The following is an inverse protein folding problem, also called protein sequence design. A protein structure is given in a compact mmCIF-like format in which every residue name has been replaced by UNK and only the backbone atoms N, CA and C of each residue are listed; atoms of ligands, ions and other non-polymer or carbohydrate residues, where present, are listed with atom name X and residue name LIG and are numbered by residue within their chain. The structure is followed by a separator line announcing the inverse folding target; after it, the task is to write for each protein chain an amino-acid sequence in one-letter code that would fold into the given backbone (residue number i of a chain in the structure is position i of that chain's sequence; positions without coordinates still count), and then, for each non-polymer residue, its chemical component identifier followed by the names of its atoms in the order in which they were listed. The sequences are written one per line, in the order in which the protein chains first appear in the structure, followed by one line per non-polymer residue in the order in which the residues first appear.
data_IF_917720214446
#
_entry.id   IF_917720214446
#
_cell.length_a   1.000
_cell.length_b   1.000
_cell.length_c   1.000
_cell.angle_alpha   90.00
_cell.angle_beta   90.00
_cell.angle_gamma   90.00
#
_symmetry.space_group_name_H-M   'P 1'
#
loop_
_entity.id
_entity.type
_entity.pdbx_description
1 polymer ?
#
# COMPACT_ATOMS: atom_id res chain seq x y z
N UNK A 1 -6.16 6.23 3.30
CA UNK A 1 -5.09 6.58 2.32
C UNK A 1 -4.01 5.80 2.89
N UNK A 2 -2.93 5.16 2.52
CA UNK A 2 -1.78 5.05 2.99
C UNK A 2 -0.96 5.53 2.04
N UNK A 3 0.24 6.36 2.35
CA UNK A 3 0.49 6.90 1.02
C UNK A 3 2.61 7.22 1.15
N UNK A 4 2.61 6.48 2.85
CA UNK A 4 4.22 6.53 2.97
C UNK A 4 4.29 4.94 3.74
N UNK A 5 5.35 4.41 3.67
CA UNK A 5 5.52 2.86 4.32
C UNK A 5 7.23 3.26 4.44
N UNK A 6 7.81 2.51 5.30
CA UNK A 6 8.92 2.36 6.02
C UNK A 6 9.66 1.26 4.84
N UNK A 7 10.71 0.99 4.11
CA UNK A 7 11.46 0.11 3.72
C UNK A 7 12.03 -1.15 5.12
N UNK A 8 12.59 -1.48 4.73
CA UNK A 8 13.48 -2.75 5.32
C UNK A 8 14.61 -2.12 6.04
N UNK A 9 15.07 -2.71 6.73
CA UNK A 9 16.25 -2.19 7.22
C UNK A 9 17.76 -2.87 6.85
N UNK A 10 18.80 -2.31 6.10
CA UNK A 10 20.15 -2.81 5.50
C UNK A 10 20.91 -3.12 7.01
N UNK A 11 21.17 -3.96 7.23
CA UNK A 11 22.47 -4.51 7.59
C UNK A 11 23.39 -4.96 7.05
N UNK A 12 24.75 -4.32 7.45
CA UNK A 12 25.87 -4.74 6.91
C UNK A 12 26.89 -5.57 8.17
N UNK A 13 26.76 -7.14 8.06
CA UNK A 13 27.82 -8.06 8.95
C UNK A 13 28.56 -8.49 8.16
N UNK A 14 30.07 -7.38 9.20
CA UNK A 14 31.35 -7.93 8.94
C UNK A 14 32.04 -9.10 9.69
N UNK A 15 32.51 -10.40 8.95
CA UNK A 15 32.88 -11.60 9.44
C UNK A 15 33.57 -12.07 8.73
N UNK A 16 34.90 -12.88 9.54
CA UNK A 16 35.96 -13.93 8.79
C UNK A 16 34.76 -15.05 8.44
N UNK A 17 34.37 -15.19 9.29
CA UNK A 17 33.07 -16.63 9.72
C UNK A 17 31.96 -16.77 8.93
N UNK A 18 32.10 -15.98 7.67
CA UNK A 18 30.33 -15.51 6.57
C UNK A 18 29.83 -16.82 6.55
N UNK A 19 30.31 -18.38 6.63
CA UNK A 19 28.94 -19.56 6.66
C UNK A 19 28.20 -19.61 7.78
N UNK A 20 29.16 -19.71 9.19
CA UNK A 20 28.50 -19.78 10.17
C UNK A 20 27.68 -19.05 10.86
N UNK A 21 27.99 -17.57 9.95
CA UNK A 21 26.77 -16.71 10.51
C UNK A 21 25.97 -16.35 9.74
N UNK A 22 26.14 -17.06 8.34
CA UNK A 22 25.08 -16.96 7.48
C UNK A 22 23.92 -18.08 7.79
N UNK A 23 24.74 -18.80 8.70
CA UNK A 23 23.88 -20.43 8.72
C UNK A 23 22.65 -19.57 9.81
N UNK A 24 23.58 -18.68 11.26
CA UNK A 24 22.81 -18.54 12.36
C UNK A 24 21.31 -17.62 11.39
N UNK A 25 21.68 -16.64 10.25
CA UNK A 25 20.41 -16.20 10.06
C UNK A 25 19.37 -17.03 9.49
N UNK A 26 19.72 -18.02 8.77
CA UNK A 26 18.96 -18.86 8.17
C UNK A 26 18.30 -19.76 8.90
N UNK A 27 18.34 -20.34 10.03
CA UNK A 27 18.28 -21.02 10.86
C UNK A 27 17.73 -21.19 12.25
N UNK A 28 18.12 -19.87 12.79
CA UNK A 28 18.06 -19.52 14.09
C UNK A 28 16.59 -18.03 13.97
N UNK A 29 17.12 -17.50 13.12
CA UNK A 29 16.13 -15.87 12.31
C UNK A 29 15.10 -16.83 11.40
N UNK A 30 15.18 -17.59 11.06
CA UNK A 30 14.31 -18.56 9.80
C UNK A 30 14.39 -17.63 9.00
N UNK A 31 15.93 -16.89 8.40
CA UNK A 31 16.14 -16.47 7.44
C UNK A 31 15.76 -16.98 6.03
N UNK A 32 16.10 -16.06 4.85
CA UNK A 32 15.78 -16.71 3.44
C UNK A 32 16.91 -15.85 2.98
N UNK A 33 18.15 -16.86 2.14
CA UNK A 33 19.28 -16.16 1.31
C UNK A 33 18.21 -15.91 -0.46
N UNK A 34 18.72 -14.12 -0.52
CA UNK A 34 17.99 -14.11 -1.47
C UNK A 34 19.39 -12.82 -1.98
N UNK A 35 18.81 -12.66 -3.51
CA UNK A 35 19.73 -11.67 -3.59
C UNK A 35 19.29 -9.97 -3.46
N UNK A 36 20.11 -8.64 -3.43
CA UNK A 36 19.64 -7.73 -2.90
C UNK A 36 18.14 -7.19 -3.21
N UNK A 37 17.82 -7.00 -4.99
CA UNK A 37 16.77 -6.20 -5.21
C UNK A 37 15.63 -7.47 -5.22
N UNK A 38 15.68 -9.24 -5.32
CA UNK A 38 14.51 -9.50 -4.72
C UNK A 38 14.32 -9.49 -3.49
N UNK A 39 15.44 -9.53 -2.40
CA UNK A 39 15.15 -9.14 -1.44
C UNK A 39 14.50 -7.51 -0.62
N UNK A 40 14.65 -6.71 -1.44
CA UNK A 40 13.89 -5.64 -0.88
C UNK A 40 12.68 -6.12 -1.73
N UNK A 41 12.35 -6.05 -2.84
CA UNK A 41 10.87 -6.30 -3.19
C UNK A 41 9.96 -7.79 -1.70
N UNK A 42 10.93 -8.39 -1.71
CA UNK A 42 9.93 -9.45 -1.01
C UNK A 42 10.11 -8.55 0.55
N UNK A 43 10.71 -7.91 0.98
CA UNK A 43 11.14 -7.11 2.23
C UNK A 43 9.54 -6.52 2.88
N UNK A 44 8.64 -6.46 3.86
CA UNK A 44 8.36 -5.51 4.19
C UNK A 44 8.79 -4.58 5.15
N UNK A 45 8.06 -3.30 6.28
CA UNK A 45 8.49 -2.87 7.13
C UNK A 45 9.37 -3.33 8.15
N UNK A 46 8.49 -4.44 9.05
CA UNK A 46 9.26 -5.41 9.70
C UNK A 46 10.45 -6.33 9.24
N UNK A 47 10.70 -6.36 8.13
CA UNK A 47 11.78 -6.88 7.53
C UNK A 47 13.53 -6.53 8.17
N UNK A 48 14.29 -7.01 8.16
CA UNK A 48 15.78 -6.41 7.51
C UNK A 48 16.59 -7.52 6.58
N UNK A 49 17.46 -6.88 5.61
CA UNK A 49 18.02 -7.49 4.57
C UNK A 49 19.30 -6.85 4.99
N UNK A 50 20.11 -8.51 5.46
CA UNK A 50 21.46 -8.62 5.82
C UNK A 50 22.96 -8.52 5.07
N UNK A 51 23.48 -8.07 4.97
CA UNK A 51 24.60 -8.14 3.91
C UNK A 51 25.77 -9.00 4.56
N UNK A 52 26.30 -9.96 4.24
CA UNK A 52 27.31 -10.56 4.97
C UNK A 52 28.34 -10.10 4.28
N UNK A 53 29.75 -9.38 4.37
CA UNK A 53 30.89 -8.99 4.02
C UNK A 53 31.95 -9.67 4.65
N UNK A 54 32.71 -9.49 4.03
CA UNK A 54 34.12 -9.80 4.74
C UNK A 54 34.78 -8.17 5.60
N UNK A 55 36.08 -8.94 6.75
CA UNK A 55 36.47 -7.47 7.58
C UNK A 55 37.19 -6.71 6.79
N UNK A 56 37.13 -6.61 5.69
CA UNK A 56 38.35 -5.60 4.72
C UNK A 56 37.54 -4.27 4.31
N UNK A 57 35.94 -4.55 3.60
CA UNK A 57 35.49 -3.81 3.24
C UNK A 57 35.60 -2.65 4.11
N UNK A 58 35.50 -1.47 3.52
CA UNK A 58 35.69 -0.41 4.38
C UNK A 58 34.00 0.87 4.52
N UNK A 59 33.19 0.62 3.30
CA UNK A 59 32.16 0.94 2.89
C UNK A 59 31.53 0.28 3.42
N UNK A 60 29.75 0.38 3.39
CA UNK A 60 28.88 -0.34 2.74
C UNK A 60 28.46 -0.10 1.98
N UNK A 61 28.25 -1.20 1.21
CA UNK A 61 28.39 -1.90 -0.65
C UNK A 61 27.76 -3.54 -0.75
N UNK A 62 26.52 -2.85 -1.70
CA UNK A 62 25.68 -4.71 -1.74
C UNK A 62 26.85 -5.42 -2.69
N UNK A 63 27.27 -4.92 -3.35
CA UNK A 63 28.54 -5.02 -4.29
C UNK A 63 29.48 -6.32 -3.65
N UNK A 64 29.79 -5.63 -2.30
CA UNK A 64 31.07 -6.76 -1.47
C UNK A 64 29.76 -8.19 -0.62
N UNK A 65 29.13 -7.84 -0.95
CA UNK A 65 28.39 -8.70 -0.20
C UNK A 65 28.42 -10.26 -0.77
N UNK A 66 28.97 -10.99 -0.05
CA UNK A 66 29.41 -12.62 0.03
C UNK A 66 27.97 -13.36 0.23
N UNK A 67 27.15 -13.21 0.93
CA UNK A 67 25.57 -13.28 0.93
C UNK A 67 24.88 -12.74 1.20
N UNK A 68 23.65 -12.47 1.04
CA UNK A 68 22.47 -11.78 1.43
C UNK A 68 21.85 -12.76 2.09
N UNK A 69 20.63 -12.16 2.93
CA UNK A 69 19.65 -12.82 4.57
C UNK A 69 18.57 -12.23 3.95
N UNK A 70 17.21 -12.15 3.75
CA UNK A 70 16.69 -11.68 4.21
C UNK A 70 15.56 -12.32 5.29
N UNK A 71 15.61 -11.42 6.73
CA UNK A 71 14.57 -11.82 7.45
C UNK A 71 13.63 -11.28 8.13
N UNK A 72 12.45 -11.89 8.31
CA UNK A 72 11.30 -11.09 8.33
C UNK A 72 11.17 -10.56 9.91
N UNK A 73 12.21 -10.15 10.75
CA UNK A 73 12.31 -9.39 11.82
C UNK A 73 13.35 -8.09 11.76
N UNK A 74 12.43 -6.86 12.72
CA UNK A 74 13.28 -6.29 12.52
C UNK A 74 14.64 -6.40 12.80
N UNK A 75 15.73 -5.12 12.52
CA UNK A 75 16.95 -4.84 13.04
C UNK A 75 17.27 -5.01 14.41
N UNK A 76 16.67 -4.47 15.38
CA UNK A 76 16.80 -4.71 16.86
C UNK A 76 16.88 -6.13 17.13
N UNK A 77 15.38 -6.74 16.77
CA UNK A 77 15.73 -8.47 16.76
C UNK A 77 16.69 -8.99 16.71
N UNK A 78 17.36 -8.91 15.51
CA UNK A 78 18.34 -9.89 14.64
C UNK A 78 19.27 -9.07 15.47
N UNK A 79 19.99 -8.20 15.74
CA UNK A 79 20.95 -7.40 16.70
C UNK A 79 20.89 -8.33 17.83
N UNK A 80 19.84 -8.44 18.69
CA UNK A 80 19.48 -8.77 19.82
C UNK A 80 19.58 -10.61 20.01
N UNK A 81 19.41 -11.02 18.86
CA UNK A 81 19.47 -12.79 18.50
C UNK A 81 20.82 -12.98 18.76
N UNK A 82 21.58 -12.28 18.01
CA UNK A 82 23.09 -11.99 17.69
C UNK A 82 23.31 -12.47 18.65
N UNK A 83 23.63 -11.65 19.99
CA UNK A 83 23.98 -11.56 21.42
C UNK A 83 23.94 -12.39 22.28
N UNK A 84 22.66 -12.84 22.40
CA UNK A 84 22.00 -13.92 23.16
C UNK A 84 21.91 -15.32 22.64
N UNK A 85 22.32 -15.58 21.45
CA UNK A 85 22.88 -16.92 20.63
C UNK A 85 24.20 -16.90 20.73
N UNK A 86 25.31 -15.74 21.16
CA UNK A 86 26.60 -15.61 21.39
C UNK A 86 27.17 -16.02 20.27
N UNK A 87 26.51 -15.60 18.98
CA UNK A 87 27.09 -15.79 17.69
C UNK A 87 27.72 -14.35 17.14
N UNK A 88 28.02 -13.33 17.76
CA UNK A 88 28.51 -11.76 18.43
C UNK A 88 29.89 -12.36 18.18
N UNK A 89 30.55 -12.82 18.85
CA UNK A 89 32.09 -13.16 18.60
C UNK A 89 32.77 -13.38 17.49
N UNK A 90 31.83 -14.10 16.77
CA UNK A 90 31.93 -14.41 15.57
C UNK A 90 31.93 -12.92 14.39
N UNK A 91 31.59 -11.74 15.28
CA UNK A 91 31.49 -10.93 14.16
C UNK A 91 32.27 -9.77 14.24
N UNK A 92 32.96 -9.15 13.54
CA UNK A 92 33.93 -7.94 13.75
C UNK A 92 33.25 -6.53 14.00
N UNK A 93 32.21 -6.24 13.07
CA UNK A 93 31.18 -5.28 13.27
C UNK A 93 29.85 -5.61 12.88
N UNK A 94 29.40 -4.56 13.18
CA UNK A 94 27.76 -4.34 12.42
C UNK A 94 27.67 -3.02 12.06
N UNK A 95 27.28 -2.06 10.91
CA UNK A 95 27.01 -1.07 10.39
C UNK A 95 25.72 -1.36 9.40
N UNK A 96 25.32 -0.08 9.90
CA UNK A 96 23.83 0.13 9.10
C UNK A 96 23.63 0.52 7.74
N UNK A 97 23.05 0.62 7.25
CA UNK A 97 23.16 1.32 6.20
C UNK A 97 21.36 2.34 5.79
N UNK A 98 21.43 3.03 4.72
CA UNK A 98 20.71 4.10 4.61
C UNK A 98 19.34 3.55 4.68
N UNK A 99 18.52 4.30 5.54
CA UNK A 99 16.86 3.95 5.89
C UNK A 99 16.18 3.81 4.19
N UNK A 100 15.24 3.08 4.40
CA UNK A 100 14.58 3.20 2.90
C UNK A 100 12.74 3.80 3.31
N UNK A 101 12.39 4.16 2.90
CA UNK A 101 10.92 4.97 2.81
C UNK A 101 10.56 4.57 1.24
N UNK A 102 9.27 4.14 1.18
CA UNK A 102 8.06 4.48 0.03
C UNK A 102 7.13 5.39 0.11
N UNK A 103 7.35 5.89 -1.08
CA UNK A 103 6.04 7.12 -0.72
C UNK A 103 4.82 6.80 -2.38
N UNK A 104 3.64 7.10 -1.95
CA UNK A 104 3.00 6.95 -2.80
C UNK A 104 2.63 8.49 -3.60
N UNK A 105 2.56 8.55 -4.91
CA UNK A 105 2.20 9.72 -5.51
C UNK A 105 1.07 9.70 -6.18
N UNK A 106 0.76 10.62 -6.69
CA UNK A 106 -0.17 10.65 -8.56
C UNK A 106 0.24 12.24 -9.02
N UNK A 107 0.01 11.84 -10.33
CA UNK A 107 0.10 13.08 -11.47
C UNK A 107 1.42 13.23 -11.66
N UNK A 108 2.06 14.25 -11.71
CA UNK A 108 3.39 14.93 -12.37
C UNK A 108 4.59 14.17 -10.97
N UNK A 109 5.40 13.48 -11.65
CA UNK A 109 6.05 12.66 -10.42
C UNK A 109 7.21 13.67 -10.64
N UNK A 110 7.71 14.30 -11.56
CA UNK A 110 8.87 14.76 -11.83
C UNK A 110 8.66 16.52 -11.09
N UNK A 111 7.63 17.10 -10.92
CA UNK A 111 7.63 17.85 -10.14
C UNK A 111 7.38 17.31 -8.44
N UNK A 112 7.05 16.81 -8.33
CA UNK A 112 7.39 15.63 -6.99
C UNK A 112 8.58 15.81 -6.47
N UNK A 113 9.20 15.26 -7.41
CA UNK A 113 11.14 15.34 -7.22
C UNK A 113 11.66 16.31 -6.94
N UNK A 114 11.62 17.02 -8.06
CA UNK A 114 11.97 18.78 -8.01
C UNK A 114 11.55 19.14 -6.58
N UNK A 115 10.28 19.46 -6.24
CA UNK A 115 10.09 19.63 -4.78
C UNK A 115 10.61 19.14 -3.41
N UNK A 116 10.94 18.25 -3.52
CA UNK A 116 11.48 17.23 -2.45
C UNK A 116 13.11 17.10 -2.37
N UNK A 117 13.78 17.32 -3.45
CA UNK A 117 14.76 17.58 -3.56
C UNK A 117 15.68 19.52 -3.36
N UNK A 118 14.65 19.89 -3.45
CA UNK A 118 14.57 21.50 -2.96
C UNK A 118 14.47 21.66 -1.75
N UNK A 119 13.64 21.04 -0.80
CA UNK A 119 13.15 21.05 0.15
C UNK A 119 14.18 20.71 1.51
N UNK A 120 14.25 19.14 0.78
CA UNK A 120 15.44 18.10 2.07
C UNK A 120 16.80 17.91 1.23
N UNK A 121 16.77 18.69 -0.01
CA UNK A 121 18.31 18.41 -0.76
C UNK A 121 18.27 16.53 -0.77
N UNK A 122 19.86 16.71 -1.71
CA UNK A 122 20.14 15.06 -2.19
C UNK A 122 20.08 14.95 -3.40
N UNK A 123 20.25 13.76 -3.95
CA UNK A 123 20.75 13.17 -5.73
C UNK A 123 19.58 11.92 -5.70
N UNK A 124 19.17 12.29 -7.08
CA UNK A 124 18.39 11.02 -7.72
C UNK A 124 19.75 9.93 -7.91
N UNK A 125 19.61 9.06 -7.79
CA UNK A 125 20.78 7.83 -8.14
C UNK A 125 19.91 6.42 -8.32
N UNK A 126 20.78 5.52 -8.80
CA UNK A 126 20.25 4.40 -8.72
C UNK A 126 20.41 3.27 -7.23
N UNK A 127 19.23 2.69 -7.72
CA UNK A 127 18.83 1.54 -6.59
C UNK A 127 20.57 1.45 -5.45
N UNK A 128 21.29 0.95 -6.10
CA UNK A 128 23.08 0.52 -5.95
C UNK A 128 23.44 1.63 -5.30
N UNK A 129 23.80 2.69 -6.29
CA UNK A 129 24.55 3.75 -6.11
C UNK A 129 23.73 4.63 -4.54
N UNK A 130 22.63 4.51 -4.46
CA UNK A 130 21.75 5.20 -3.35
C UNK A 130 22.35 4.01 -2.23
N UNK A 131 22.59 3.10 -1.80
CA UNK A 131 22.91 2.38 -0.67
C UNK A 131 24.77 2.40 -0.60
N UNK A 132 25.12 2.17 -1.84
CA UNK A 132 26.29 2.78 -1.65
C UNK A 132 27.16 3.83 -1.09
N UNK A 133 26.52 4.93 -1.89
CA UNK A 133 26.71 6.39 -1.12
C UNK A 133 26.01 6.81 0.35
N UNK A 134 25.16 6.24 0.76
CA UNK A 134 24.41 6.43 1.40
C UNK A 134 24.47 5.92 2.94
N UNK A 135 24.68 6.26 4.39
CA UNK A 135 25.11 5.96 5.43
C UNK A 135 23.50 5.61 6.32
N UNK A 136 23.80 5.45 7.74
CA UNK A 136 22.61 5.29 8.52
C UNK A 136 22.03 6.50 8.92
N UNK A 137 22.78 7.79 8.56
CA UNK A 137 22.09 8.93 9.19
C UNK A 137 21.27 9.66 7.55
N UNK A 138 20.99 8.99 6.32
CA UNK A 138 20.87 9.04 5.47
C UNK A 138 19.30 8.12 4.89
N UNK A 139 18.36 8.41 4.10
CA UNK A 139 17.45 8.23 3.47
C UNK A 139 17.22 8.02 2.31
N UNK A 140 17.02 6.68 1.98
CA UNK A 140 16.73 6.55 -0.03
C UNK A 140 15.28 6.43 0.14
N UNK A 141 14.48 7.35 -0.77
CA UNK A 141 13.02 7.53 -0.77
C UNK A 141 12.82 7.12 -2.23
N UNK A 142 11.69 5.94 -2.00
CA UNK A 142 10.99 5.55 -3.03
C UNK A 142 9.43 5.95 -3.57
N UNK A 143 9.90 6.04 -4.62
CA UNK A 143 8.29 7.05 -4.93
C UNK A 143 7.59 5.89 -5.94
N UNK A 144 5.98 5.74 -6.20
CA UNK A 144 5.04 4.98 -7.28
C UNK A 144 4.12 5.50 -6.87
N UNK A 145 3.44 5.15 -8.07
CA UNK A 145 1.89 5.21 -8.35
C UNK A 145 1.59 4.14 -7.28
N UNK A 146 1.48 2.98 -7.36
CA UNK A 146 0.92 1.95 -6.93
C UNK A 146 0.44 1.88 -5.61
N UNK A 147 -0.50 1.28 -5.01
CA UNK A 147 -0.66 1.23 -3.17
C UNK A 147 0.63 0.66 -2.76
N UNK A 148 0.74 1.01 -1.58
CA UNK A 148 1.56 0.53 -0.78
C UNK A 148 1.38 -0.37 0.69
N UNK A 149 0.33 -0.46 0.57
CA UNK A 149 -0.33 -1.51 1.55
C UNK A 149 0.42 -3.09 1.28
N UNK A 150 0.72 -3.22 0.20
CA UNK A 150 1.54 -4.29 -0.68
C UNK A 150 2.99 -4.38 -1.20
N UNK A 151 3.41 -5.72 -1.09
CA UNK A 151 4.48 -6.01 -1.97
C UNK A 151 4.84 -5.13 -3.52
N UNK A 152 5.81 -4.45 -3.60
CA UNK A 152 5.79 -3.91 -4.55
C UNK A 152 7.68 -3.97 -5.10
N UNK A 153 6.77 -4.67 -6.41
CA UNK A 153 8.07 -5.32 -7.71
C UNK A 153 9.20 -3.80 -7.41
N UNK A 154 10.18 -4.13 -8.28
CA UNK A 154 11.05 -3.07 -9.55
C UNK A 154 10.39 -2.57 -9.99
N UNK A 155 9.77 -2.87 -11.05
CA UNK A 155 8.90 -2.17 -11.97
C UNK A 155 7.58 -1.62 -11.34
N UNK A 156 7.21 -1.11 -9.98
CA UNK A 156 6.44 -0.67 -9.68
C UNK A 156 6.68 0.89 -9.23
N UNK A 157 8.17 1.08 -8.89
CA UNK A 157 8.80 2.04 -8.83
C UNK A 157 9.29 2.31 -10.09
N UNK A 158 9.53 4.36 -9.52
CA UNK A 158 10.09 5.06 -10.30
C UNK A 158 11.76 4.87 -10.26
N UNK A 159 12.19 4.76 -11.69
CA UNK A 159 13.56 3.86 -11.96
C UNK A 159 14.67 4.38 -10.74
N UNK A 160 14.69 6.02 -10.21
CA UNK A 160 15.70 6.49 -9.78
C UNK A 160 14.98 7.11 -8.53
N UNK A 161 15.22 6.51 -7.25
CA UNK A 161 15.22 6.62 -6.02
C UNK A 161 15.61 8.08 -5.57
N UNK A 162 15.86 8.63 -4.38
CA UNK A 162 16.21 10.06 -3.84
C UNK A 162 16.92 9.94 -2.33
N UNK A 163 18.16 9.99 -2.69
CA UNK A 163 19.13 9.58 -2.04
C UNK A 163 19.01 10.73 -0.62
N UNK A 164 18.05 11.14 0.38
CA UNK A 164 18.07 12.53 0.71
C UNK A 164 19.11 12.30 2.48
N UNK A 165 19.85 13.34 2.64
CA UNK A 165 20.91 13.69 3.41
C UNK A 165 20.73 13.57 5.12
N UNK A 166 19.70 12.74 5.52
CA UNK A 166 18.58 13.27 6.10
C UNK A 166 18.05 11.61 7.44
N UNK A 167 17.40 11.44 8.65
CA UNK A 167 17.58 10.21 9.01
C UNK A 167 16.36 9.74 8.60
N UNK A 168 15.34 8.47 8.95
CA UNK A 168 14.37 8.32 8.18
C UNK A 168 13.01 9.01 9.20
N UNK A 169 13.08 8.79 10.55
CA UNK A 169 12.86 9.13 11.37
C UNK A 169 12.26 11.13 11.07
N UNK A 170 12.99 11.98 10.52
CA UNK A 170 12.90 12.89 10.04
C UNK A 170 11.84 13.18 8.75
N UNK A 171 12.36 12.34 7.71
CA UNK A 171 11.87 12.38 6.53
C UNK A 171 10.69 12.47 6.57
N UNK A 172 10.73 10.83 7.37
CA UNK A 172 9.09 10.39 7.73
C UNK A 172 7.95 11.12 8.21
N UNK A 173 8.59 11.67 9.36
CA UNK A 173 7.77 12.69 10.02
C UNK A 173 7.45 13.51 9.54
N UNK A 174 8.09 14.48 8.88
CA UNK A 174 8.03 15.45 7.50
C UNK A 174 6.76 15.32 6.55
N UNK A 175 7.44 14.14 6.01
CA UNK A 175 6.77 13.47 5.02
C UNK A 175 4.80 13.28 4.96
N UNK A 176 5.09 12.75 6.23
CA UNK A 176 3.68 12.45 6.77
C UNK A 176 2.74 13.99 6.96
N UNK A 177 3.24 14.92 7.19
CA UNK A 177 2.53 16.13 7.15
C UNK A 177 2.69 16.68 6.29
N UNK A 178 3.46 16.26 5.68
CA UNK A 178 3.39 17.30 4.08
C UNK A 178 3.06 16.82 2.52
N UNK A 179 2.80 15.27 3.11
CA UNK A 179 2.70 14.09 1.79
C UNK A 179 1.46 14.70 0.83
N UNK A 180 0.15 14.63 1.42
CA UNK A 180 -0.75 15.00 0.83
C UNK A 180 -0.85 16.37 0.13
N UNK A 181 0.13 17.40 0.68
CA UNK A 181 0.08 18.41 -0.16
C UNK A 181 0.94 18.26 -0.97
N UNK A 182 2.08 17.57 -1.35
CA UNK A 182 3.13 17.18 -2.28
C UNK A 182 1.91 16.08 -3.61
N UNK A 183 1.39 15.20 -3.31
CA UNK A 183 0.42 14.37 -3.56
C UNK A 183 -0.82 15.99 -4.60
N UNK A 184 -1.13 16.43 -3.81
CA UNK A 184 -2.15 17.51 -4.62
C UNK A 184 -1.06 18.53 -5.81
N UNK A 185 -0.25 19.06 -5.10
CA UNK A 185 0.57 19.99 -6.22
C UNK A 185 0.40 19.22 -7.25
N UNK A 186 1.16 17.81 -7.22
CA UNK A 186 1.67 17.45 -8.45
C UNK A 186 -0.04 16.97 -9.59
N UNK A 187 -1.02 17.04 -9.26
CA UNK A 187 -2.33 16.35 -9.61
C UNK A 187 -2.34 17.84 -11.14
N UNK A 188 -2.83 17.28 -11.96
CA UNK A 188 -3.28 18.31 -13.11
C UNK A 188 -4.21 19.59 -12.76
N UNK A 189 -5.12 18.39 -12.11
CA UNK A 189 -5.93 20.09 -12.09
C UNK A 189 -6.20 20.56 -10.21
N UNK A 190 -4.87 20.06 -9.52
CA UNK A 190 -4.76 20.15 -8.04
C UNK A 190 -6.30 19.83 -7.14
N UNK A 191 -6.42 18.73 -7.56
CA UNK A 191 -8.34 18.36 -7.04
C UNK A 191 -8.16 17.18 -6.91
N UNK A 192 -8.70 16.93 -5.84
CA UNK A 192 -8.93 15.60 -5.00
C UNK A 192 -10.64 15.43 -5.90
N UNK A 193 -10.82 14.31 -5.87
CA UNK A 193 -12.71 13.67 -6.30
C UNK A 193 -12.95 13.65 -4.58
N UNK A 194 -14.05 14.48 -4.49
CA UNK A 194 -14.90 14.48 -3.11
C UNK A 194 -16.46 13.60 -4.00
N UNK A 195 -16.22 12.34 -3.67
CA UNK A 195 -17.72 11.17 -3.40
C UNK A 195 -18.27 11.24 -2.91
N UNK A 196 -19.85 11.17 -2.76
CA UNK A 196 -20.72 10.68 -2.09
C UNK A 196 -21.40 9.51 -2.42
N UNK A 197 -20.81 8.70 -1.77
CA UNK A 197 -21.52 6.87 -1.72
C UNK A 197 -23.39 7.09 -0.67
N UNK A 198 -24.14 6.73 -1.29
CA UNK A 198 -25.32 6.32 -0.78
C UNK A 198 -25.86 5.22 -0.19
N UNK A 199 -26.01 4.26 0.49
CA UNK A 199 -26.03 2.74 0.38
C UNK A 199 -27.71 2.55 0.88
N UNK A 200 -28.21 1.63 0.03
CA UNK A 200 -29.84 1.65 0.26
C UNK A 200 -29.69 0.28 0.16
N UNK A 201 -30.60 -0.03 1.50
CA UNK A 201 -30.61 -1.70 2.05
C UNK A 201 -31.95 -1.64 1.89
N UNK A 202 -32.96 -2.89 1.47
CA UNK A 202 -34.07 -3.19 1.60
C UNK A 202 -34.09 -4.04 3.07
N UNK A 203 -33.04 -5.05 3.09
CA UNK A 203 -33.11 -6.15 4.56
C UNK A 203 -32.76 -6.16 5.59
N UNK A 204 -32.31 -4.57 5.81
CA UNK A 204 -31.69 -3.77 7.44
C UNK A 204 -30.50 -3.89 7.59
N UNK A 205 -29.85 -4.41 6.71
CA UNK A 205 -28.05 -5.19 6.97
C UNK A 205 -27.23 -4.21 6.59
N UNK A 206 -27.64 -2.67 7.14
CA UNK A 206 -27.00 -1.74 6.87
C UNK A 206 -25.60 -1.84 7.27
N UNK A 207 -25.23 -2.54 8.44
CA UNK A 207 -23.43 -2.47 9.18
C UNK A 207 -22.81 -2.97 8.25
N UNK A 208 -23.12 -4.32 7.76
CA UNK A 208 -22.85 -5.35 6.98
C UNK A 208 -22.88 -4.90 5.85
N UNK A 209 -22.88 -4.22 4.85
CA UNK A 209 -23.02 -3.40 3.56
C UNK A 209 -21.49 -2.38 3.93
N UNK A 210 -21.92 -1.99 5.24
CA UNK A 210 -20.73 -0.69 5.29
C UNK A 210 -19.80 -1.26 5.64
N UNK A 211 -19.40 -2.38 6.25
CA UNK A 211 -18.22 -3.00 6.89
C UNK A 211 -17.52 -3.79 5.61
N UNK A 212 -18.31 -4.46 4.62
CA UNK A 212 -18.05 -4.71 3.27
C UNK A 212 -17.26 -3.58 2.66
N UNK A 213 -18.19 -2.51 1.98
CA UNK A 213 -18.02 -1.27 1.44
C UNK A 213 -16.17 -0.69 1.97
N UNK A 214 -16.14 -0.30 3.67
CA UNK A 214 -15.34 0.42 4.31
C UNK A 214 -13.72 -0.93 3.91
N UNK A 215 -14.23 -1.92 4.13
CA UNK A 215 -13.07 -2.98 3.99
C UNK A 215 -12.50 -3.11 2.59
N UNK A 216 -13.35 -3.05 1.58
CA UNK A 216 -13.01 -3.00 0.05
C UNK A 216 -11.84 -1.89 -0.26
N UNK A 217 -12.78 0.01 0.42
CA UNK A 217 -12.03 0.90 0.03
C UNK A 217 -10.54 1.14 1.27
N UNK A 218 -10.50 0.45 1.91
CA UNK A 218 -9.24 0.29 2.70
C UNK A 218 -8.09 -0.71 1.96
N UNK A 219 -8.42 -1.74 1.52
CA UNK A 219 -7.54 -3.19 0.92
C UNK A 219 -7.27 -2.37 -0.28
N UNK A 220 -8.08 -1.62 -1.08
CA UNK A 220 -7.89 -0.79 -2.30
C UNK A 220 -7.32 0.20 -1.75
N UNK A 221 -7.13 0.98 -1.35
CA UNK A 221 -6.31 2.38 -0.58
C UNK A 221 -6.99 3.45 -1.08
N UNK A 222 -8.53 2.93 -1.83
CA UNK A 222 -9.27 4.27 -2.34
C UNK A 222 -9.13 5.56 -2.04
N UNK A 223 -9.00 6.14 -0.64
CA UNK A 223 -9.16 7.30 -0.16
C UNK A 223 -9.38 7.55 1.01
N UNK A 224 -9.87 8.65 1.80
CA UNK A 224 -10.10 8.84 2.97
C UNK A 224 -11.87 9.20 3.38
N UNK A 225 -12.33 8.22 4.23
CA UNK A 225 -13.86 9.10 4.45
C UNK A 225 -13.53 9.88 5.49
N UNK A 226 -14.24 10.94 5.03
CA UNK A 226 -14.27 12.41 5.82
C UNK A 226 -15.41 12.05 6.73
N UNK A 227 -16.47 11.95 6.31
CA UNK A 227 -18.07 11.89 7.28
C UNK A 227 -18.71 10.91 7.01
N UNK A 228 -19.85 11.04 7.31
CA UNK A 228 -20.64 9.70 7.31
C UNK A 228 -21.87 9.77 8.16
N UNK A 229 -22.71 8.96 7.65
CA UNK A 229 -24.19 9.15 8.61
C UNK A 229 -25.91 9.03 8.05
N UNK A 230 -26.76 8.94 8.38
CA UNK A 230 -27.93 8.60 7.89
C UNK A 230 -28.48 9.88 6.91
N UNK A 231 -28.85 9.47 6.03
CA UNK A 231 -29.34 11.25 5.01
C UNK A 231 -30.63 10.27 4.71
N UNK A 232 -31.54 11.35 4.15
CA UNK A 232 -32.46 11.36 3.66
C UNK A 232 -32.45 11.67 2.08
N UNK A 233 -32.69 10.60 1.10
CA UNK A 233 -32.77 11.24 0.06
C UNK A 233 -34.51 11.42 -0.47
N UNK A 234 -34.57 12.46 -1.08
CA UNK A 234 -35.99 13.24 -1.20
C UNK A 234 -36.19 12.58 -2.76
N UNK A 235 -36.63 10.90 -3.33
CA UNK A 235 -36.41 10.79 -4.61
C UNK A 235 -37.44 10.72 -5.23
N UNK A 236 -39.10 11.18 -4.39
CA UNK A 236 -39.92 12.04 -4.90
C UNK A 236 -40.72 13.10 -3.83
N UNK A 237 -41.89 14.22 -4.35
CA UNK A 237 -42.20 14.70 -3.65
C UNK A 237 -42.88 14.04 -2.47
N UNK A 238 -42.98 13.91 -1.12
CA UNK A 238 -43.25 13.07 -0.06
C UNK A 238 -43.14 11.61 0.30
N UNK A 239 -41.93 11.42 -0.76
CA UNK A 239 -41.11 10.03 -0.02
C UNK A 239 -39.69 10.68 -0.16
N UNK A 240 -39.68 10.35 1.13
CA UNK A 240 -37.84 10.19 1.70
C UNK A 240 -37.49 8.44 1.77
N UNK A 241 -36.56 8.63 1.10
CA UNK A 241 -35.92 6.84 1.18
C UNK A 241 -34.75 7.24 2.62
N UNK A 242 -34.68 6.29 3.26
CA UNK A 242 -33.19 6.80 4.58
C UNK A 242 -32.15 5.92 3.67
N UNK A 243 -30.99 6.38 3.80
CA UNK A 243 -30.13 5.86 3.06
C UNK A 243 -29.16 5.96 3.99
N UNK A 244 -28.02 5.47 3.71
CA UNK A 244 -26.96 5.85 4.61
C UNK A 244 -25.38 6.26 3.75
N UNK A 245 -24.80 7.83 4.03
CA UNK A 245 -23.79 8.00 3.28
C UNK A 245 -22.31 8.15 3.54
N UNK A 246 -21.34 7.82 3.02
CA UNK A 246 -20.23 8.02 3.31
C UNK A 246 -19.56 8.77 1.78
N UNK A 247 -18.73 10.07 2.56
CA UNK A 247 -18.27 10.96 1.74
C UNK A 247 -17.02 10.44 1.67
N UNK A 248 -16.64 9.96 0.27
CA UNK A 248 -15.18 10.03 0.10
C UNK A 248 -14.48 10.38 -0.58
N UNK A 249 -12.79 11.16 -0.32
CA UNK A 249 -12.10 11.56 -0.94
C UNK A 249 -10.92 11.03 -1.61
N UNK A 250 -10.74 11.43 -2.89
CA UNK A 250 -10.18 10.06 -3.42
C UNK A 250 -9.53 10.52 -4.81
N UNK A 251 -8.59 9.65 -5.18
CA UNK A 251 -7.51 10.28 -6.42
C UNK A 251 -8.05 9.50 -7.50
N UNK A 252 -9.04 8.36 -7.13
CA UNK A 252 -10.39 8.05 -8.23
C UNK A 252 -10.87 8.43 -9.05
N UNK A 253 -11.30 8.58 -10.09
CA UNK A 253 -12.24 9.54 -11.08
C UNK A 253 -13.31 8.87 -10.73
N UNK A 254 -14.27 9.53 -10.66
CA UNK A 254 -16.03 8.70 -10.23
C UNK A 254 -15.89 7.71 -11.23
N UNK A 255 -15.87 7.42 -12.29
CA UNK A 255 -16.28 6.38 -13.09
C UNK A 255 -15.85 5.24 -12.67
N UNK A 256 -14.27 5.22 -12.51
CA UNK A 256 -13.43 4.14 -11.92
C UNK A 256 -13.89 3.82 -10.07
N UNK A 257 -14.28 5.10 -9.41
CA UNK A 257 -15.27 4.32 -8.27
C UNK A 257 -16.08 3.86 -8.20
N UNK A 258 -17.04 3.86 -9.42
CA UNK A 258 -18.43 3.59 -9.67
C UNK A 258 -18.32 1.93 -10.05
N UNK A 259 -17.54 1.41 -10.67
CA UNK A 259 -16.62 0.13 -11.15
C UNK A 259 -16.63 -0.62 -10.06
N UNK A 260 -16.19 0.04 -9.33
CA UNK A 260 -15.40 -0.92 -7.21
C UNK A 260 -16.99 -0.70 -6.85
N UNK A 261 -17.73 -0.11 -6.83
CA UNK A 261 -19.46 0.02 -6.32
C UNK A 261 -20.28 -1.41 -6.74
N UNK A 262 -19.96 -0.94 -8.69
CA UNK A 262 -20.92 -2.14 -9.06
C UNK A 262 -20.48 -3.51 -8.67
N UNK A 263 -19.51 -3.98 -8.73
CA UNK A 263 -18.67 -5.13 -8.12
C UNK A 263 -19.40 -5.42 -6.79
N UNK A 264 -19.82 -4.40 -6.10
CA UNK A 264 -20.26 -4.82 -4.68
C UNK A 264 -21.35 -4.64 -4.95
N UNK A 265 -22.49 -4.34 -5.83
CA UNK A 265 -23.76 -4.33 -5.80
C UNK A 265 -24.36 -5.73 -5.33
N UNK A 266 -23.74 -7.29 -5.70
CA UNK A 266 -24.07 -8.33 -6.12
C UNK A 266 -23.01 -9.44 -5.53
N UNK A 267 -24.02 -10.41 -5.39
CA UNK A 267 -23.16 -11.51 -5.05
C UNK A 267 -22.29 -12.72 -6.07
N UNK A 268 -21.86 -13.55 -6.00
CA UNK A 268 -21.55 -14.50 -7.09
C UNK A 268 -22.40 -15.44 -7.59
N UNK A 269 -23.60 -15.48 -7.39
CA UNK A 269 -25.05 -15.95 -8.10
C UNK A 269 -25.71 -14.52 -9.00
N UNK A 270 -24.79 -13.61 -8.69
CA UNK A 270 -25.67 -12.62 -9.30
C UNK A 270 -26.93 -11.78 -9.23
N UNK A 271 -27.14 -12.55 -8.02
CA UNK A 271 -28.28 -11.73 -6.95
C UNK A 271 -27.80 -10.41 -6.52
N UNK A 272 -28.52 -9.50 -6.60
CA UNK A 272 -28.24 -7.79 -5.77
C UNK A 272 -28.32 -8.39 -4.05
N UNK A 273 -27.43 -7.98 -3.64
CA UNK A 273 -27.70 -7.57 -1.95
C UNK A 273 -27.79 -6.20 -1.78
N UNK A 274 -27.56 -4.89 -2.35
CA UNK A 274 -27.14 -3.44 -1.74
C UNK A 274 -27.12 -2.54 -3.41
N UNK A 275 -27.74 -1.46 -3.17
CA UNK A 275 -27.99 -0.38 -4.34
C UNK A 275 -27.15 0.21 -3.32
N UNK A 276 -25.17 0.87 -4.41
CA UNK A 276 -24.64 1.71 -3.89
C UNK A 276 -24.62 2.86 -5.03
N UNK A 277 -25.67 3.65 -4.43
CA UNK A 277 -24.91 5.19 -5.16
C UNK A 277 -24.34 6.24 -5.52
N UNK A 278 -23.61 6.07 -6.68
CA UNK A 278 -22.31 7.42 -6.48
C UNK A 278 -22.55 8.96 -6.96
N UNK A 279 -22.47 9.65 -6.35
CA UNK A 279 -22.30 11.04 -6.66
C UNK A 279 -21.47 11.86 -6.56
N UNK A 280 -21.34 12.95 -7.29
CA UNK A 280 -20.04 13.45 -7.94
C UNK A 280 -20.92 14.91 -8.27
N UNK A 281 -20.16 16.41 -7.89
CA UNK A 281 -20.91 17.33 -7.43
C UNK A 281 -22.71 17.11 -7.54
N UNK A 282 -22.85 16.71 -6.90
CA UNK A 282 -24.41 16.57 -6.52
C UNK A 282 -25.11 16.06 -7.69
N UNK A 283 -24.55 15.58 -8.81
CA UNK A 283 -25.15 14.53 -9.66
C UNK A 283 -25.04 12.84 -9.68
N UNK A 284 -25.56 12.01 -9.75
CA UNK A 284 -25.60 10.82 -9.50
C UNK A 284 -25.27 9.99 -11.12
N UNK A 285 -24.02 9.35 -10.91
CA UNK A 285 -22.89 8.71 -12.07
C UNK A 285 -23.49 7.40 -11.94
N UNK A 286 -24.44 6.93 -13.32
CA UNK A 286 -25.00 5.72 -13.40
C UNK A 286 -24.20 4.53 -14.20
N UNK A 287 -24.07 3.30 -13.99
CA UNK A 287 -23.82 1.82 -14.68
C UNK A 287 -23.68 2.43 -16.12
N UNK A 288 -24.34 3.26 -16.38
CA UNK A 288 -24.81 3.11 -18.39
C UNK A 288 -23.35 4.31 -18.64
N UNK A 289 -22.58 5.20 -17.39
CA UNK A 289 -22.06 6.60 -17.96
C UNK A 289 -20.74 5.73 -18.06
N UNK A 290 -20.27 4.86 -16.99
CA UNK A 290 -18.62 4.39 -17.31
C UNK A 290 -18.22 3.95 -18.56
N UNK A 291 -18.95 3.22 -19.40
CA UNK A 291 -18.30 2.58 -20.57
C UNK A 291 -19.47 2.74 -21.62
N UNK A 292 -19.65 3.43 -22.34
CA UNK A 292 -19.87 4.22 -23.60
C UNK A 292 -19.87 3.16 -24.86
N UNK A 293 -20.17 1.70 -24.42
CA UNK A 293 -19.64 1.13 -25.68
C UNK A 293 -20.83 0.66 -26.39
N UNK A 294 -20.50 0.63 -27.66
CA UNK A 294 -22.09 0.43 -29.01
C UNK A 294 -22.76 -0.69 -28.69
N UNK A 295 -23.80 -1.60 -28.13
CA UNK A 295 -24.35 -2.48 -28.24
C UNK A 295 -25.38 -3.32 -27.10
N UNK A 296 -25.67 -3.99 -26.87
CA UNK A 296 -26.41 -4.73 -25.38
C UNK A 296 -25.81 -4.88 -24.48
N UNK A 297 -25.67 -4.26 -23.35
CA UNK A 297 -25.49 -4.61 -22.31
C UNK A 297 -26.12 -4.97 -21.29
N UNK A 298 -25.38 -5.75 -20.32
CA UNK A 298 -26.29 -6.43 -19.41
C UNK A 298 -25.76 -6.30 -18.11
N UNK A 299 -25.99 -6.05 -17.58
CA UNK A 299 -25.60 -4.86 -15.72
C UNK A 299 -25.40 -6.13 -15.34
N UNK A 300 -25.55 -7.53 -14.84
CA UNK A 300 -25.19 -8.40 -14.09
C UNK A 300 -24.30 -9.25 -14.56
N UNK A 301 -24.02 -8.85 -15.58
CA UNK A 301 -22.73 -9.75 -16.12
C UNK A 301 -21.40 -8.41 -15.99
N UNK A 302 -21.48 -7.36 -16.09
CA UNK A 302 -20.50 -6.15 -15.63
C UNK A 302 -20.57 -6.46 -14.57
N UNK A 303 -21.43 -6.36 -13.46
CA UNK A 303 -21.20 -5.95 -12.17
C UNK A 303 -20.22 -7.84 -11.79
N UNK A 304 -20.44 -8.92 -12.16
CA UNK A 304 -19.95 -9.96 -12.17
C UNK A 304 -18.30 -9.50 -12.51
N UNK A 305 -18.23 -9.28 -13.74
CA UNK A 305 -16.61 -8.85 -14.40
C UNK A 305 -16.13 -7.87 -13.22
N UNK A 306 -17.02 -6.84 -12.81
CA UNK A 306 -16.05 -6.12 -11.66
C UNK A 306 -15.79 -6.46 -10.47
N UNK A 307 -17.07 -7.65 -10.18
CA UNK A 307 -16.31 -8.14 -9.00
C UNK A 307 -15.12 -9.34 -8.75
N UNK A 308 -14.81 -9.53 -10.39
CA UNK A 308 -13.86 -10.70 -10.53
C UNK A 308 -12.34 -9.39 -9.91
N UNK A 309 -12.60 -8.64 -11.04
CA UNK A 309 -11.72 -7.67 -11.32
C UNK A 309 -11.07 -6.86 -9.47
N UNK A 310 -12.15 -6.87 -8.85
CA UNK A 310 -12.19 -6.24 -7.09
C UNK A 310 -11.02 -7.84 -7.13
N UNK A 311 -11.57 -8.64 -6.87
CA UNK A 311 -11.08 -10.20 -6.19
C UNK A 311 -9.05 -10.59 -6.82
N UNK A 312 -9.26 -10.01 -7.81
CA UNK A 312 -8.40 -10.33 -8.57
C UNK A 312 -6.75 -9.10 -8.42
N UNK A 313 -7.21 -8.08 -7.70
CA UNK A 313 -6.87 -6.89 -6.80
C UNK A 313 -6.65 -7.25 -5.04
N UNK A 314 -7.12 -8.42 -5.02
CA UNK A 314 -7.13 -9.06 -3.33
C UNK A 314 -6.18 -10.40 -3.02
N UNK A 315 -5.36 -9.94 -1.67
CA UNK A 315 -4.54 -11.23 -1.21
C UNK A 315 -5.54 -12.07 -1.42
N UNK A 316 -5.17 -13.23 -0.97
CA UNK A 316 -6.12 -14.88 -0.51
C UNK A 316 -6.52 -14.69 0.68
N UNK A 317 -5.98 -14.24 1.89
CA UNK A 317 -6.00 -13.98 3.13
C UNK A 317 -7.49 -12.76 2.97
N UNK A 318 -6.93 -11.20 1.94
CA UNK A 318 -8.22 -10.44 2.06
C UNK A 318 -9.44 -10.89 1.36
N UNK A 319 -9.02 -12.37 0.47
CA UNK A 319 -10.18 -12.82 -0.31
C UNK A 319 -11.30 -13.19 0.69
N UNK A 320 -10.51 -14.16 1.72
CA UNK A 320 -10.70 -15.00 2.64
C UNK A 320 -12.22 -13.85 3.32
N UNK A 321 -11.28 -13.13 4.06
CA UNK A 321 -12.29 -11.81 5.09
C UNK A 321 -13.19 -11.12 4.78
N UNK A 322 -13.09 -11.19 3.08
CA UNK A 322 -14.10 -10.62 2.06
C UNK A 322 -15.29 -11.30 2.35
N UNK A 323 -14.92 -12.38 2.04
CA UNK A 323 -15.58 -14.12 1.73
C UNK A 323 -16.71 -14.27 3.46
N UNK A 324 -16.33 -13.88 4.41
CA UNK A 324 -16.27 -13.86 6.19
C UNK A 324 -17.52 -12.57 5.93
N UNK A 325 -17.02 -11.55 5.69
CA UNK A 325 -17.82 -10.54 5.68
C UNK A 325 -18.96 -10.99 4.73
N UNK A 326 -19.54 -11.55 3.94
CA UNK A 326 -20.58 -11.94 2.91
C UNK A 326 -20.99 -12.97 3.49
N UNK A 327 -20.50 -14.14 3.92
CA UNK A 327 -21.06 -14.86 5.01
C UNK A 327 -21.81 -14.60 5.95
N UNK A 328 -21.69 -13.54 6.80
CA UNK A 328 -22.94 -13.08 7.88
C UNK A 328 -23.87 -12.46 6.87
N UNK A 329 -23.82 -11.91 5.90
CA UNK A 329 -25.09 -11.39 5.18
C UNK A 329 -25.90 -12.73 5.27
N UNK A 330 -25.75 -13.74 4.36
CA UNK A 330 -26.07 -14.91 4.05
C UNK A 330 -26.62 -15.83 5.20
N UNK A 331 -25.99 -15.76 6.64
CA UNK A 331 -26.47 -16.69 7.64
C UNK A 331 -27.95 -16.24 8.40
N UNK A 332 -27.68 -14.63 8.65
CA UNK A 332 -29.06 -13.79 8.92
C UNK A 332 -30.03 -13.60 8.16
N UNK A 333 -29.96 -14.24 6.52
CA UNK A 333 -30.93 -14.52 5.33
C UNK A 333 -31.56 -15.49 5.87
N UNK A 334 -31.17 -16.90 6.80
CA UNK A 334 -31.86 -17.64 6.58
C UNK A 334 -32.66 -17.86 7.92
N UNK A 335 -32.64 -17.09 9.21
CA UNK A 335 -32.99 -16.35 10.36
C UNK A 335 -33.92 -15.92 10.60
N UNK A 336 -34.76 -15.20 9.46
CA UNK A 336 -35.69 -14.09 9.19
C UNK A 336 -36.95 -14.85 8.30
#
# INVERSE_FOLDING_TARGET
MLFLRMGPRLLFVRTDAVETVKKFFLEDLMGKETEFLMGMEEATEDSSLIFITDIYSTKTSVMDAKATVLVNEPASICLAAMINSHVAHLVERVDMGPSSIVMRTAGDTQGVIEEILQQYGGKALSIEEAVDEGEMGDTILFLTHKQISRRLLKADMFETPLLLPHPASRIFKKLRCEGILFITQSLQDKKWYELRINIYDAQGKYQEHYNRLNYILTQLEVGMVLEEGWTRDHALALFSVLAYQIRLFTLYKPDEMKRILLGLEYNADGNRWVDLDLYYRNKKISWVDIDKKKGKRNKIEECLKHRESILEKLSEEEKERLLSLEGKILEEALEG
#
